data_IF_967186553468
#
_entry.id   IF_967186553468
#
_cell.length_a   1.000
_cell.length_b   1.000
_cell.length_c   1.000
_cell.angle_alpha   90.00
_cell.angle_beta   90.00
_cell.angle_gamma   90.00
#
_symmetry.space_group_name_H-M   'P 1'
#
loop_
_entity.id
_entity.type
_entity.pdbx_description
1 polymer ?
#
# COMPACT_ATOMS: atom_id res chain seq x y z
N UNK A 1 -0.61 -35.55 12.13
CA UNK A 1 -1.26 -35.34 12.72
C UNK A 1 -2.17 -35.06 11.97
N UNK A 2 -3.19 -36.04 12.11
CA UNK A 2 -4.47 -36.31 11.13
C UNK A 2 -5.42 -35.36 10.71
N UNK A 3 -5.23 -34.56 9.21
CA UNK A 3 -6.09 -33.65 8.91
C UNK A 3 -7.36 -34.72 8.63
N UNK A 4 -8.61 -34.23 9.03
CA UNK A 4 -9.93 -34.80 9.08
C UNK A 4 -10.95 -34.51 7.66
N UNK A 5 -10.04 -34.16 6.82
CA UNK A 5 -10.51 -33.44 5.31
C UNK A 5 -11.20 -32.11 5.20
N UNK A 6 -10.76 -31.61 6.58
CA UNK A 6 -11.27 -29.77 6.63
C UNK A 6 -10.46 -28.90 5.71
N UNK A 7 -10.73 -28.30 5.06
CA UNK A 7 -9.76 -27.25 4.13
C UNK A 7 -9.37 -26.17 5.31
N UNK A 8 -8.02 -25.83 4.82
CA UNK A 8 -7.45 -24.79 6.44
C UNK A 8 -7.16 -23.74 5.06
N UNK A 9 -6.67 -22.55 6.03
CA UNK A 9 -6.38 -21.27 5.52
C UNK A 9 -4.75 -21.86 4.95
N UNK A 10 -4.07 -21.22 3.95
CA UNK A 10 -2.67 -21.66 3.77
C UNK A 10 -1.97 -20.63 5.27
N UNK A 11 -2.63 -19.40 5.03
CA UNK A 11 -2.07 -18.61 5.97
C UNK A 11 -3.47 -18.51 6.92
N UNK A 12 -3.29 -18.43 8.64
CA UNK A 12 -4.67 -17.96 8.93
C UNK A 12 -4.78 -16.41 9.52
N UNK A 13 -5.87 -15.77 9.05
CA UNK A 13 -5.03 -14.10 9.19
C UNK A 13 -5.52 -13.58 10.37
N UNK A 14 -6.12 -14.40 11.27
CA UNK A 14 -6.39 -13.97 12.44
C UNK A 14 -5.81 -14.55 13.83
N UNK A 15 -4.62 -15.22 13.45
CA UNK A 15 -3.52 -15.26 14.08
C UNK A 15 -1.91 -14.58 13.53
N UNK A 16 -0.81 -15.11 14.75
CA UNK A 16 0.60 -14.94 14.30
C UNK A 16 0.66 -14.80 12.70
N UNK A 17 -0.22 -15.55 11.81
CA UNK A 17 0.33 -16.05 10.33
C UNK A 17 0.49 -14.49 9.83
N UNK A 18 -0.80 -13.89 10.19
CA UNK A 18 -1.21 -12.62 9.47
C UNK A 18 0.35 -11.65 8.84
N UNK A 19 1.60 -12.00 10.63
CA UNK A 19 2.63 -11.35 10.04
C UNK A 19 2.78 -11.62 8.52
N UNK A 20 3.21 -13.04 8.80
CA UNK A 20 3.76 -13.32 7.04
C UNK A 20 2.83 -13.19 5.95
N UNK A 21 1.63 -13.10 6.55
CA UNK A 21 0.99 -12.54 4.94
C UNK A 21 0.73 -11.17 4.34
N UNK A 22 1.07 -9.91 5.72
CA UNK A 22 1.48 -8.74 5.45
C UNK A 22 2.78 -8.67 4.77
N UNK A 23 3.55 -9.46 5.68
CA UNK A 23 5.11 -9.62 4.68
C UNK A 23 4.62 -10.07 2.83
N UNK A 24 4.30 -11.03 2.87
CA UNK A 24 4.08 -11.07 1.37
C UNK A 24 3.69 -10.43 0.46
N UNK A 25 2.76 -9.58 1.05
CA UNK A 25 1.99 -8.45 0.00
C UNK A 25 3.08 -7.09 -0.23
N UNK A 26 3.72 -6.86 1.51
CA UNK A 26 4.80 -5.60 1.67
C UNK A 26 5.75 -5.66 0.48
N UNK A 27 6.47 -7.04 0.32
CA UNK A 27 7.57 -7.29 -0.10
C UNK A 27 6.94 -7.37 -1.83
N UNK A 28 5.87 -8.31 -2.24
CA UNK A 28 5.70 -7.96 -3.91
C UNK A 28 5.56 -6.34 -3.95
N UNK A 29 5.09 -5.60 -3.70
CA UNK A 29 4.89 -4.03 -3.22
C UNK A 29 6.25 -3.36 -3.27
N UNK A 30 7.14 -3.53 -2.52
CA UNK A 30 8.55 -2.93 -2.14
C UNK A 30 9.41 -3.83 -3.18
N UNK A 31 9.57 -4.68 -3.79
CA UNK A 31 9.73 -5.21 -4.64
C UNK A 31 9.78 -5.19 -5.88
N UNK A 32 8.87 -4.49 -6.56
CA UNK A 32 8.37 -3.39 -7.88
C UNK A 32 7.69 -5.23 -8.43
N UNK A 33 7.18 -6.20 -7.59
CA UNK A 33 6.63 -7.50 -8.39
C UNK A 33 5.22 -7.16 -8.20
N UNK A 34 4.33 -6.21 -8.64
CA UNK A 34 3.46 -6.29 -8.23
C UNK A 34 2.14 -7.52 -9.12
N UNK A 35 2.96 -8.06 -9.91
CA UNK A 35 2.38 -9.13 -10.88
C UNK A 35 1.88 -10.16 -9.86
N UNK A 36 2.52 -10.35 -8.52
CA UNK A 36 2.32 -11.88 -7.68
C UNK A 36 1.07 -10.98 -6.83
N UNK A 37 0.45 -10.29 -6.65
CA UNK A 37 -0.47 -9.74 -5.92
C UNK A 37 -1.74 -10.22 -5.96
N UNK A 38 -1.94 -10.57 -7.03
CA UNK A 38 -3.41 -11.50 -7.31
C UNK A 38 -3.51 -12.61 -6.57
N UNK A 39 -2.19 -13.73 -6.98
CA UNK A 39 -1.79 -14.66 -6.56
C UNK A 39 -1.86 -14.98 -4.90
N UNK A 40 -1.28 -13.98 -4.62
CA UNK A 40 -1.17 -13.61 -3.08
C UNK A 40 -2.00 -13.63 -2.28
N UNK A 41 -3.17 -12.76 -2.57
CA UNK A 41 -4.65 -12.32 -2.16
C UNK A 41 -5.83 -13.48 -2.34
N UNK A 42 -5.32 -14.39 -3.91
CA UNK A 42 -6.42 -15.43 -3.79
C UNK A 42 -5.97 -16.65 -2.56
N UNK A 43 -4.56 -16.79 -2.47
CA UNK A 43 -3.92 -17.45 -1.25
C UNK A 43 -4.25 -17.23 -0.13
N UNK A 44 -4.59 -15.73 0.01
CA UNK A 44 -4.65 -15.65 1.50
C UNK A 44 -6.39 -15.12 2.03
N UNK A 45 -7.19 -15.33 0.59
CA UNK A 45 -8.51 -14.98 0.40
C UNK A 45 -9.02 -17.01 0.79
N UNK A 46 -8.48 -18.09 0.54
CA UNK A 46 -8.69 -19.24 0.77
C UNK A 46 -8.68 -19.42 2.15
N UNK A 47 -9.90 -20.09 2.85
CA UNK A 47 -10.92 -20.72 3.99
C UNK A 47 -10.13 -19.92 4.82
N UNK A 48 -9.72 -18.74 4.55
CA UNK A 48 -9.94 -17.56 6.08
C UNK A 48 -11.64 -16.97 5.86
N UNK A 49 -12.67 -16.79 6.75
CA UNK A 49 -14.00 -16.24 6.77
C UNK A 49 -13.86 -14.61 6.94
N UNK A 50 -12.77 -13.88 7.31
CA UNK A 50 -12.82 -12.63 7.28
C UNK A 50 -11.38 -12.06 6.27
N UNK A 51 -11.77 -11.09 5.41
CA UNK A 51 -10.59 -10.27 4.69
C UNK A 51 -10.47 -9.35 5.59
N UNK A 52 -8.89 -8.88 5.60
CA UNK A 52 -8.53 -7.58 6.17
C UNK A 52 -7.92 -6.58 5.56
N UNK A 53 -8.51 -5.24 5.87
CA UNK A 53 -8.86 -4.02 5.76
C UNK A 53 -7.62 -3.67 5.32
N UNK A 54 -6.38 -3.59 5.94
CA UNK A 54 -5.11 -3.32 5.17
C UNK A 54 -4.55 -4.09 4.35
N UNK A 55 -4.58 -5.15 4.35
CA UNK A 55 -4.23 -6.01 3.30
C UNK A 55 -4.65 -5.40 2.13
N UNK A 56 -6.33 -5.43 1.85
CA UNK A 56 -7.14 -5.39 0.75
C UNK A 56 -6.58 -3.65 0.45
N UNK A 57 -6.79 -2.78 1.22
CA UNK A 57 -5.67 -1.38 1.12
C UNK A 57 -4.94 -1.20 0.04
N UNK A 58 -3.58 -2.21 0.54
CA UNK A 58 -2.61 -1.98 0.31
C UNK A 58 -2.24 -2.27 -1.64
N UNK A 59 -3.36 -3.75 -1.72
CA UNK A 59 -3.21 -4.09 -2.94
C UNK A 59 -4.31 -3.47 -4.20
N UNK A 60 -5.25 -2.53 -3.71
CA UNK A 60 -6.44 -1.62 -4.38
C UNK A 60 -5.60 -1.29 -5.93
N UNK A 61 -4.64 -0.68 -5.43
CA UNK A 61 -3.89 -0.11 -7.23
C UNK A 61 -3.80 -1.06 -8.28
N UNK A 62 -3.45 -2.24 -7.95
CA UNK A 62 -3.73 -3.37 -9.01
C UNK A 62 -4.86 -4.14 -9.09
N UNK A 63 -5.32 -4.48 -7.93
CA UNK A 63 -6.56 -4.93 -7.65
C UNK A 63 -7.93 -4.61 -7.37
N UNK A 64 -8.11 -3.41 -8.23
CA UNK A 64 -9.21 -2.67 -8.25
C UNK A 64 -10.71 -3.34 -8.37
N UNK A 65 -10.91 -4.05 -8.63
CA UNK A 65 -12.38 -5.05 -8.18
C UNK A 65 -12.21 -6.08 -7.50
N UNK A 66 -11.35 -6.03 -6.47
CA UNK A 66 -11.45 -6.50 -5.26
C UNK A 66 -12.30 -5.71 -4.17
N UNK A 67 -13.07 -6.34 -3.29
CA UNK A 67 -13.76 -5.49 -2.36
C UNK A 67 -13.06 -5.43 -1.48
N UNK A 68 -12.92 -3.70 -0.64
CA UNK A 68 -12.32 -3.93 0.45
C UNK A 68 -12.66 -3.96 1.70
N UNK A 69 -12.46 -5.07 2.79
CA UNK A 69 -12.84 -5.45 3.81
C UNK A 69 -12.80 -3.76 4.86
N UNK A 70 -13.79 -4.02 5.42
CA UNK A 70 -14.08 -2.75 6.47
C UNK A 70 -13.43 -3.24 8.15
N UNK A 71 -13.08 -4.88 8.11
CA UNK A 71 -12.31 -5.25 8.97
C UNK A 71 -10.69 -5.23 9.30
N UNK A 72 -10.32 -5.09 10.61
CA UNK A 72 -9.15 -4.84 10.55
C UNK A 72 -8.73 -5.92 11.86
N UNK A 73 -8.45 -7.49 11.15
CA UNK A 73 -8.37 -8.72 11.86
C UNK A 73 -7.45 -8.26 13.09
N UNK A 74 -5.99 -7.59 12.45
CA UNK A 74 -4.85 -7.07 13.64
C UNK A 74 -5.00 -5.63 13.69
N UNK A 75 -5.72 -5.28 15.19
CA UNK A 75 -6.00 -3.93 15.67
C UNK A 75 -4.45 -2.79 15.24
N UNK A 76 -3.50 -3.02 16.55
CA UNK A 76 -2.60 -2.46 16.46
C UNK A 76 -1.99 -3.25 16.41
N UNK A 77 -0.90 -2.23 15.65
CA UNK A 77 -0.37 -1.28 14.98
C UNK A 77 -1.50 -1.22 13.71
N UNK A 78 -1.66 -1.55 13.00
CA UNK A 78 -2.18 -1.69 11.73
C UNK A 78 -3.24 -1.19 11.52
N UNK A 79 -4.51 -0.62 12.85
CA UNK A 79 -5.14 0.29 12.29
C UNK A 79 -4.94 1.58 12.36
N UNK A 80 -4.07 2.34 13.50
CA UNK A 80 -3.69 2.97 13.22
C UNK A 80 -3.01 3.89 11.63
N UNK A 81 -3.05 2.98 10.76
CA UNK A 81 -2.60 3.36 8.88
C UNK A 81 -4.17 4.10 8.66
N UNK A 82 -5.24 3.72 9.05
CA UNK A 82 -6.76 4.17 8.28
C UNK A 82 -7.06 5.34 8.19
N UNK A 83 -6.26 6.22 9.06
CA UNK A 83 -6.28 7.21 9.18
C UNK A 83 -5.68 8.25 7.93
N UNK A 84 -4.20 7.76 7.61
CA UNK A 84 -3.42 7.96 6.48
C UNK A 84 -3.94 7.69 5.14
N UNK A 85 -4.67 6.32 4.72
CA UNK A 85 -5.55 6.56 3.92
C UNK A 85 -6.17 7.35 3.67
N UNK A 86 -7.27 7.86 4.09
CA UNK A 86 -8.41 8.70 4.62
C UNK A 86 -8.06 9.85 4.56
N UNK A 87 -7.09 10.59 5.04
CA UNK A 87 -6.10 11.61 4.78
C UNK A 87 -5.90 12.62 3.68
N UNK A 88 -6.03 14.08 3.67
CA UNK A 88 -5.46 14.56 2.53
C UNK A 88 -3.85 14.15 2.73
N UNK A 89 -3.73 15.00 1.21
CA UNK A 89 -1.97 14.50 1.05
C UNK A 89 -0.96 15.31 1.35
N UNK A 90 -2.01 16.66 2.30
CA UNK A 90 -0.66 17.36 2.61
C UNK A 90 -0.55 16.94 3.83
N UNK A 91 -1.35 16.05 4.55
CA UNK A 91 -1.65 15.67 5.92
C UNK A 91 -0.96 14.18 6.41
N UNK A 92 -0.91 13.75 5.62
CA UNK A 92 -0.35 12.25 4.79
C UNK A 92 1.10 12.07 5.91
N UNK A 93 2.09 12.95 5.89
CA UNK A 93 3.43 12.80 6.31
C UNK A 93 3.53 13.11 7.36
N UNK A 94 2.78 14.24 8.37
CA UNK A 94 2.51 13.96 9.32
C UNK A 94 2.34 12.54 10.22
N UNK A 95 0.93 12.59 9.74
CA UNK A 95 0.40 11.28 9.89
C UNK A 95 1.22 9.60 10.35
N UNK A 96 1.89 9.77 9.01
CA UNK A 96 2.90 8.47 9.12
C UNK A 96 4.01 8.58 10.02
N UNK A 97 4.41 9.68 10.06
CA UNK A 97 6.05 10.32 11.00
C UNK A 97 5.35 10.18 12.46
N UNK A 98 3.85 10.41 12.63
CA UNK A 98 3.32 9.73 14.01
C UNK A 98 3.30 8.11 14.48
N UNK A 99 2.65 7.38 13.32
CA UNK A 99 2.90 6.34 13.11
C UNK A 99 3.86 5.47 13.21
N UNK A 100 5.16 5.91 13.31
CA UNK A 100 6.61 5.74 12.69
C UNK A 100 6.95 6.12 14.24
N UNK A 101 7.00 6.66 15.26
CA UNK A 101 7.10 7.32 16.89
C UNK A 101 6.51 6.43 17.21
N UNK A 102 5.14 5.45 17.10
CA UNK A 102 4.39 4.66 18.33
C UNK A 102 4.34 3.18 17.46
N UNK A 103 4.96 2.68 16.92
CA UNK A 103 5.07 2.46 16.06
C UNK A 103 5.47 0.86 16.68
N UNK A 104 6.79 0.59 17.14
CA UNK A 104 7.30 -0.50 17.73
C UNK A 104 6.36 -0.76 19.28
N UNK A 105 6.23 0.38 20.09
CA UNK A 105 5.12 0.33 21.03
C UNK A 105 4.14 -0.02 21.06
N UNK A 106 3.44 0.38 19.78
CA UNK A 106 2.01 -0.50 19.32
C UNK A 106 2.20 -2.12 19.02
N UNK A 107 3.17 -2.61 18.51
CA UNK A 107 3.40 -3.61 18.23
C UNK A 107 3.33 -4.83 19.03
N UNK A 108 3.21 -4.57 20.47
CA UNK A 108 3.90 -5.79 21.89
C UNK A 108 3.37 -6.79 21.74
N UNK A 109 1.60 -6.83 20.90
CA UNK A 109 1.50 -7.95 20.60
C UNK A 109 1.73 -8.75 19.47
N UNK A 110 2.82 -8.12 18.56
CA UNK A 110 3.17 -8.90 17.44
C UNK A 110 4.38 -9.84 17.20
N UNK A 111 3.89 -10.81 16.61
CA UNK A 111 5.39 -12.01 16.92
C UNK A 111 6.60 -11.29 16.76
N UNK A 112 7.00 -10.39 16.28
CA UNK A 112 8.49 -9.78 16.01
C UNK A 112 8.63 -8.81 17.14
N UNK A 113 7.50 -8.51 18.21
CA UNK A 113 8.02 -7.88 19.46
C UNK A 113 9.06 -8.73 20.26
N UNK A 114 10.29 -7.95 20.45
CA UNK A 114 11.07 -8.52 21.65
C UNK A 114 12.06 -9.42 20.89
N UNK A 115 11.76 -9.69 19.81
CA UNK A 115 12.50 -11.21 18.93
C UNK A 115 13.98 -11.06 18.92
N UNK A 116 14.47 -9.83 19.21
CA UNK A 116 15.98 -9.98 19.60
C UNK A 116 16.87 -10.20 20.43
N UNK A 117 15.69 -10.83 21.58
CA UNK A 117 15.80 -11.32 22.61
C UNK A 117 15.79 -12.96 22.79
N UNK A 118 16.13 -13.49 21.34
CA UNK A 118 15.76 -14.92 20.79
C UNK A 118 16.97 -15.17 19.76
N UNK A 119 17.16 -16.31 19.45
CA UNK A 119 18.59 -16.63 18.48
C UNK A 119 17.72 -16.06 17.09
N UNK A 120 16.49 -16.07 16.70
CA UNK A 120 16.14 -15.77 15.52
C UNK A 120 15.89 -14.57 15.48
N UNK A 121 16.44 -12.85 14.94
CA UNK A 121 15.76 -11.91 15.00
C UNK A 121 15.67 -11.54 13.40
N UNK A 122 14.82 -11.76 12.79
CA UNK A 122 14.35 -10.86 11.36
C UNK A 122 14.50 -9.72 11.41
N UNK A 123 15.05 -8.94 12.44
CA UNK A 123 15.07 -7.31 11.93
C UNK A 123 13.83 -6.64 12.51
N UNK A 124 13.98 -5.54 12.60
CA UNK A 124 12.51 -4.13 12.93
C UNK A 124 12.23 -3.79 11.63
N UNK A 125 11.16 -4.01 11.03
CA UNK A 125 10.85 -3.23 9.83
C UNK A 125 9.28 -3.45 9.56
N UNK A 126 8.88 -1.60 9.64
CA UNK A 126 7.30 -1.32 9.57
C UNK A 126 7.57 -1.56 7.78
N UNK A 127 7.22 -2.75 7.03
CA UNK A 127 7.09 -2.69 5.76
C UNK A 127 5.69 -2.61 5.60
N UNK A 128 4.96 -2.02 6.07
CA UNK A 128 3.35 -1.62 5.61
C UNK A 128 3.40 -0.09 5.76
N UNK A 129 4.64 0.34 6.82
CA UNK A 129 4.46 1.86 6.34
C UNK A 129 5.67 2.90 4.91
N UNK A 130 5.99 1.46 4.80
CA UNK A 130 7.17 1.50 3.44
C UNK A 130 6.41 1.34 2.37
N UNK A 131 5.17 0.44 2.64
CA UNK A 131 4.46 0.28 1.42
C UNK A 131 3.24 1.12 1.37
N UNK A 132 3.06 1.51 1.91
CA UNK A 132 2.06 3.12 2.07
C UNK A 132 2.45 4.19 1.70
N UNK A 133 3.94 4.18 2.19
CA UNK A 133 4.32 5.43 1.40
C UNK A 133 4.71 5.61 -0.20
N UNK A 134 4.56 4.15 -0.16
CA UNK A 134 5.07 3.82 -1.86
C UNK A 134 3.59 4.19 -2.45
N UNK A 135 2.45 3.63 -2.45
CA UNK A 135 1.31 3.65 -3.22
C UNK A 135 0.47 4.74 -2.59
N UNK A 136 0.50 5.93 -1.72
CA UNK A 136 0.29 7.01 -1.14
C UNK A 136 1.08 7.98 -2.01
N UNK A 137 2.17 7.60 -2.41
CA UNK A 137 3.36 8.53 -2.52
C UNK A 137 3.88 9.69 -1.83
N UNK A 138 2.85 9.19 -0.68
CA UNK A 138 3.83 10.08 0.87
C UNK A 138 5.19 10.49 0.84
N UNK A 139 5.67 12.17 0.65
CA UNK A 139 7.05 12.44 0.78
C UNK A 139 7.45 12.27 2.65
N UNK A 140 8.34 11.46 2.18
CA UNK A 140 8.74 10.86 3.88
C UNK A 140 10.24 11.19 4.40
N UNK A 141 10.27 12.57 3.57
CA UNK A 141 11.53 13.50 4.12
C UNK A 141 11.23 13.80 5.97
N UNK A 142 10.31 14.16 6.02
CA UNK A 142 10.04 14.06 7.79
C UNK A 142 10.25 12.69 8.29
N UNK A 143 10.19 11.35 8.23
CA UNK A 143 10.36 10.49 8.64
C UNK A 143 11.20 9.26 8.46
N UNK A 144 11.99 9.83 7.13
CA UNK A 144 12.72 9.03 6.72
C UNK A 144 14.06 8.32 7.29
N UNK A 145 14.36 9.23 8.93
CA UNK A 145 15.42 8.56 9.17
C UNK A 145 15.01 7.90 10.40
N UNK A 146 13.88 7.64 10.64
CA UNK A 146 12.74 7.41 11.69
C UNK A 146 13.63 5.88 12.33
N UNK A 147 13.71 4.73 13.07
CA UNK A 147 14.00 3.89 13.27
C UNK A 147 12.85 2.53 12.75
N UNK A 148 13.24 1.37 12.36
CA UNK A 148 12.43 0.47 11.62
C UNK A 148 11.70 0.69 10.06
N UNK A 149 12.04 2.16 9.73
CA UNK A 149 11.58 2.96 8.61
C UNK A 149 12.57 2.22 7.27
N UNK A 150 11.83 1.22 6.38
CA UNK A 150 12.99 0.71 5.43
C UNK A 150 13.07 1.36 4.29
N UNK A 151 13.59 2.94 4.15
CA UNK A 151 13.91 4.18 3.52
C UNK A 151 14.46 3.55 2.48
N UNK A 152 15.27 2.30 1.89
CA UNK A 152 16.63 1.94 0.75
C UNK A 152 15.01 1.37 0.05
N UNK A 153 14.25 0.27 0.67
CA UNK A 153 13.23 -0.20 -0.03
C UNK A 153 12.40 0.22 -0.57
N UNK A 154 12.20 1.44 -0.09
CA UNK A 154 11.39 2.71 -0.46
C UNK A 154 11.43 3.43 -2.19
N UNK A 155 13.02 3.38 -1.60
CA UNK A 155 13.48 4.54 -2.72
C UNK A 155 13.70 3.38 -3.82
N UNK A 156 13.98 2.17 -3.86
CA UNK A 156 14.36 1.17 -4.79
C UNK A 156 12.97 1.16 -5.34
N UNK A 157 11.69 0.76 -4.80
CA UNK A 157 10.45 0.93 -5.51
C UNK A 157 9.84 1.92 -6.09
N UNK A 158 10.09 3.14 -5.13
CA UNK A 158 10.47 4.39 -6.12
C UNK A 158 10.86 4.37 -7.55
N UNK A 159 12.20 4.02 -7.90
CA UNK A 159 12.90 3.70 -8.75
C UNK A 159 12.44 3.31 -9.78
N UNK A 160 11.65 1.60 -9.16
CA UNK A 160 11.23 1.34 -10.25
C UNK A 160 9.47 1.56 -10.86
N UNK A 161 8.96 2.13 -10.13
CA UNK A 161 7.28 2.59 -10.22
C UNK A 161 7.52 4.08 -10.71
N UNK A 162 8.56 4.41 -10.64
CA UNK A 162 8.62 6.44 -10.85
C UNK A 162 9.86 6.42 -11.69
N UNK A 163 10.30 6.95 -12.73
CA UNK A 163 11.01 7.41 -13.88
C UNK A 163 11.78 8.64 -12.98
N UNK A 164 12.78 8.04 -12.10
CA UNK A 164 13.65 9.34 -11.70
C UNK A 164 14.80 9.54 -12.59
N UNK A 165 15.51 10.88 -12.44
CA UNK A 165 16.54 11.68 -13.41
C UNK A 165 17.95 10.80 -12.60
N UNK A 166 18.92 11.00 -13.41
CA UNK A 166 20.59 11.20 -13.36
C UNK A 166 20.83 11.73 -11.59
N UNK A 167 19.99 12.97 -11.06
CA UNK A 167 20.17 13.81 -9.93
C UNK A 167 18.85 13.67 -8.71
N UNK A 168 18.26 11.97 -9.00
CA UNK A 168 17.33 11.69 -7.88
C UNK A 168 15.90 12.76 -7.87
N UNK A 169 15.75 13.75 -8.68
CA UNK A 169 14.54 14.11 -9.26
C UNK A 169 13.66 13.08 -9.86
N UNK A 170 12.54 13.52 -9.75
CA UNK A 170 11.24 13.15 -10.59
C UNK A 170 11.27 13.40 -12.08
N UNK A 171 12.01 12.74 -13.02
CA UNK A 171 11.98 12.82 -14.21
C UNK A 171 10.81 13.06 -15.25
N UNK A 172 10.49 14.10 -15.88
CA UNK A 172 9.36 14.70 -16.73
C UNK A 172 8.64 13.81 -17.00
N UNK A 173 8.76 12.65 -16.69
CA UNK A 173 6.94 11.69 -16.91
C UNK A 173 6.05 11.16 -15.96
N UNK A 174 6.78 11.61 -14.94
CA UNK A 174 6.03 11.05 -14.19
C UNK A 174 4.91 11.89 -13.54
N UNK A 175 5.06 13.33 -13.68
CA UNK A 175 4.26 14.64 -13.13
C UNK A 175 3.18 14.00 -15.08
N UNK A 176 3.52 13.06 -15.61
CA UNK A 176 2.25 12.59 -16.59
C UNK A 176 1.58 11.00 -16.29
N UNK A 177 1.77 10.43 -15.21
CA UNK A 177 1.37 9.82 -14.46
C UNK A 177 0.51 9.99 -13.20
N UNK A 178 -0.08 10.95 -13.07
CA UNK A 178 -0.64 11.96 -12.06
C UNK A 178 -1.08 12.68 -12.38
N UNK A 179 -2.70 13.26 -12.44
CA UNK A 179 -3.34 14.82 -12.64
C UNK A 179 -4.21 14.80 -11.39
N UNK A 180 -4.51 15.40 -10.93
CA UNK A 180 -5.46 16.06 -10.19
C UNK A 180 -6.85 16.47 -10.51
N UNK A 181 -7.79 16.25 -10.31
CA UNK A 181 -9.81 16.94 -10.85
C UNK A 181 -8.86 17.85 -11.01
N UNK A 182 -9.74 18.72 -11.95
CA UNK A 182 -9.96 19.97 -12.44
C UNK A 182 -8.32 20.62 -13.56
N UNK A 183 -7.50 19.82 -13.48
CA UNK A 183 -5.95 20.14 -14.46
C UNK A 183 -6.28 19.28 -15.57
N UNK A 184 -5.78 19.72 -16.77
CA UNK A 184 -5.58 19.33 -17.98
C UNK A 184 -4.76 18.10 -17.69
N UNK A 185 -5.26 17.29 -18.27
CA UNK A 185 -4.88 15.49 -18.73
C UNK A 185 -3.37 15.90 -19.51
N UNK A 186 -2.22 15.30 -18.75
CA UNK A 186 -0.98 15.36 -19.28
C UNK A 186 -0.53 14.23 -20.07
N UNK A 187 -1.40 13.49 -20.96
CA UNK A 187 -1.28 12.48 -21.23
C UNK A 187 -2.46 11.47 -21.91
N UNK A 188 -2.76 11.59 -23.18
CA UNK A 188 -3.63 10.36 -23.63
C UNK A 188 -3.56 9.13 -23.33
N UNK A 189 -4.17 8.01 -22.66
CA UNK A 189 -4.37 7.06 -21.82
C UNK A 189 -5.32 6.72 -21.42
N UNK A 190 -5.23 5.47 -20.87
CA UNK A 190 -6.01 4.77 -19.50
C UNK A 190 -5.97 5.12 -18.49
N UNK A 191 -6.29 5.84 -17.22
CA UNK A 191 -6.31 6.60 -16.09
C UNK A 191 -7.53 5.91 -15.37
N UNK A 192 -7.06 5.93 -14.07
CA UNK A 192 -8.25 5.36 -12.72
C UNK A 192 -7.96 5.95 -11.68
N UNK A 193 -8.75 6.04 -10.44
CA UNK A 193 -8.76 6.96 -9.33
C UNK A 193 -8.90 6.11 -8.34
N UNK A 194 -8.60 6.45 -7.02
CA UNK A 194 -8.81 5.41 -5.96
C UNK A 194 -10.61 6.14 -5.42
N UNK A 195 -10.52 7.55 -5.80
CA UNK A 195 -11.77 7.75 -5.28
C UNK A 195 -13.11 7.58 -6.77
N UNK A 196 -12.95 6.62 -7.83
CA UNK A 196 -13.89 5.97 -8.77
C UNK A 196 -13.71 4.77 -8.45
N UNK A 197 -13.21 3.97 -7.62
CA UNK A 197 -13.79 2.69 -7.44
C UNK A 197 -12.49 2.17 -8.12
N UNK A 198 -11.45 3.22 -8.42
CA UNK A 198 -10.12 2.20 -9.65
C UNK A 198 -10.72 1.75 -11.00
N UNK A 199 -11.75 2.46 -11.25
CA UNK A 199 -12.01 2.40 -12.71
C UNK A 199 -11.22 3.20 -13.69
N UNK A 200 -10.85 1.61 -15.02
CA UNK A 200 -10.11 2.64 -15.89
C UNK A 200 -11.02 3.20 -16.82
N UNK A 201 -10.50 4.86 -17.38
CA UNK A 201 -11.11 5.80 -18.09
C UNK A 201 -9.73 5.92 -18.90
N UNK A 202 -10.51 5.93 -20.10
CA UNK A 202 -9.54 6.45 -21.44
C UNK A 202 -9.89 8.57 -21.17
N UNK A 203 -8.59 8.89 -21.40
CA UNK A 203 -8.45 10.39 -21.11
C UNK A 203 -7.55 10.24 -22.33
N UNK A 204 -8.15 11.35 -23.14
CA UNK A 204 -6.94 12.03 -24.21
C UNK A 204 -6.07 13.63 -23.70
N UNK A 205 -5.22 13.67 -23.88
CA UNK A 205 -4.14 14.73 -23.71
C UNK A 205 -4.93 16.37 -23.61
N UNK A 206 -4.54 16.75 -22.78
CA UNK A 206 -5.60 18.18 -22.39
C UNK A 206 -7.40 17.87 -22.42
N UNK A 207 -7.78 16.90 -21.87
CA UNK A 207 -8.94 17.00 -21.39
C UNK A 207 -8.50 16.89 -19.74
N UNK A 208 -10.24 18.22 -19.57
CA UNK A 208 -9.87 18.07 -17.82
C UNK A 208 -10.33 16.94 -17.39
N UNK A 209 -9.49 16.63 -16.20
CA UNK A 209 -9.61 15.47 -15.58
C UNK A 209 -10.96 15.52 -14.26
N UNK A 210 -12.32 14.68 -14.14
CA UNK A 210 -13.23 15.03 -13.86
C UNK A 210 -12.86 14.82 -12.22
N UNK A 211 -13.69 15.89 -11.51
CA UNK A 211 -13.43 15.40 -9.80
C UNK A 211 -14.81 14.24 -9.78
N UNK A 212 -14.26 13.79 -8.68
CA UNK A 212 -15.49 12.61 -8.20
C UNK A 212 -16.08 12.77 -6.84
N UNK A 213 -17.12 13.33 -6.74
CA UNK A 213 -17.72 13.66 -5.56
C UNK A 213 -18.19 12.51 -4.14
N UNK A 214 -18.17 12.58 -3.21
CA UNK A 214 -18.97 12.07 -2.17
C UNK A 214 -18.20 10.55 -2.36
N UNK A 215 -16.37 10.49 -2.48
CA UNK A 215 -15.55 9.67 -2.53
C UNK A 215 -15.05 9.45 -1.20
N UNK A 216 -14.26 7.84 -0.57
CA UNK A 216 -13.97 7.84 1.25
C UNK A 216 -12.36 8.30 1.24
N UNK A 217 -11.95 8.69 -0.10
CA UNK A 217 -10.31 8.75 -0.26
C UNK A 217 -9.84 10.80 -0.66
N UNK A 218 -10.73 11.43 -0.41
CA UNK A 218 -10.89 12.81 -0.01
C UNK A 218 -10.60 13.68 -1.90
N UNK A 219 -9.55 14.02 -1.62
CA UNK A 219 -9.07 14.62 -3.07
C UNK A 219 -9.24 13.47 -4.68
N UNK A 220 -9.81 14.01 -5.86
CA UNK A 220 -9.76 12.68 -6.31
C UNK A 220 -8.85 13.16 -7.87
N UNK A 221 -7.80 12.16 -7.64
CA UNK A 221 -6.41 12.01 -8.30
C UNK A 221 -6.83 10.94 -9.05
N UNK A 222 -5.89 11.34 -10.92
CA UNK A 222 -6.11 10.23 -11.63
C UNK A 222 -4.16 9.64 -11.53
N UNK A 223 -4.49 8.38 -11.95
CA UNK A 223 -3.27 7.69 -12.61
C UNK A 223 -2.97 6.98 -13.61
N UNK A 224 -1.86 7.59 -14.62
CA UNK A 224 -2.22 7.03 -15.92
C UNK A 224 -1.81 5.30 -15.46
N UNK A 225 -2.69 4.47 -16.21
CA UNK A 225 -2.10 2.85 -16.17
C UNK A 225 -1.50 2.54 -17.25
N UNK A 226 -0.19 2.36 -16.73
CA UNK A 226 0.96 1.44 -17.67
C UNK A 226 1.00 0.28 -18.35
N UNK A 227 -0.50 -0.47 -17.74
CA UNK A 227 -0.55 -2.09 -18.03
C UNK A 227 -0.67 -2.04 -19.95
N UNK A 228 -0.54 -1.27 -20.61
CA UNK A 228 -0.42 -1.56 -22.39
C UNK A 228 0.51 -0.91 -22.95
N UNK A 229 1.78 -1.07 -22.73
CA UNK A 229 2.98 -0.97 -23.12
C UNK A 229 4.05 -2.26 -23.68
#
# INVERSE_FOLDING_TARGET
SECDGHLVPHLELVTDEYWEALQLVCFSILFAQPEHLKIIMELLAYENDEQDALLDKLVSPWLPDREISEVYLRQLPYRKLEKVFTADEVDRPALMSAYMDEWYGASKREPYHDRHKSSQFPGYWSLEAAAITVILRIDDSSYRDKPYYPKDLVDYARSQYMVLDEHGNIEGEANRLRCEAGQYCPQSGEWYSPANGMQKRHFNQGEIMPEIKDNSWGETIWYLDLENE
#
